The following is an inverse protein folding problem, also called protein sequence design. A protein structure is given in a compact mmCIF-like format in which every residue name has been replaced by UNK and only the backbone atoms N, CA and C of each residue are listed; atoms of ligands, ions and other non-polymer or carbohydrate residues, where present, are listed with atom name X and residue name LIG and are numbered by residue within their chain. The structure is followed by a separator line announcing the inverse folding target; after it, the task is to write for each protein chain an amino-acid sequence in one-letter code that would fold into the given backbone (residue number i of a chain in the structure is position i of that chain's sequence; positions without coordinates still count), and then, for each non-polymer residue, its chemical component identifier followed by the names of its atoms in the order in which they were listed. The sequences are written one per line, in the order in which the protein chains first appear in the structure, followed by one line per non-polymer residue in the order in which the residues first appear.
data_IF_273088296668
#
_entry.id   IF_273088296668
#
_cell.length_a   1.000
_cell.length_b   1.000
_cell.length_c   1.000
_cell.angle_alpha   90.00
_cell.angle_beta   90.00
_cell.angle_gamma   90.00
#
_symmetry.space_group_name_H-M   'P 1'
#
loop_
_entity.id
_entity.type
_entity.pdbx_description
1 polymer ?
#
# COMPACT_ATOMS: atom_id res chain seq x y z
N UNK A 1 -15.76 18.16 13.37
CA UNK A 1 -14.93 16.94 12.84
C UNK A 1 -15.58 15.79 13.96
N UNK A 2 -15.76 14.60 14.10
CA UNK A 2 -16.65 13.45 14.25
C UNK A 2 -14.86 12.62 15.23
N UNK A 3 -15.23 12.62 16.39
CA UNK A 3 -14.32 12.01 17.38
C UNK A 3 -13.68 10.68 16.69
N UNK A 4 -14.50 9.97 15.34
CA UNK A 4 -13.84 8.66 15.00
C UNK A 4 -13.20 9.31 13.70
N UNK A 5 -13.48 10.53 13.27
CA UNK A 5 -12.62 11.05 11.91
C UNK A 5 -11.15 11.05 12.65
N UNK A 6 -11.25 11.87 14.25
CA UNK A 6 -10.01 12.25 14.49
C UNK A 6 -9.06 11.16 15.14
N UNK A 7 -9.43 9.99 15.35
CA UNK A 7 -9.18 8.80 15.40
C UNK A 7 -8.00 7.93 14.35
N UNK A 8 -8.97 8.05 13.49
CA UNK A 8 -8.90 7.25 12.31
C UNK A 8 -7.41 8.55 11.53
N UNK A 9 -7.56 9.54 11.66
CA UNK A 9 -6.10 10.38 11.38
C UNK A 9 -5.39 10.16 12.16
N UNK A 10 -5.34 10.16 13.16
CA UNK A 10 -3.52 9.60 14.08
C UNK A 10 -3.36 8.19 13.60
N UNK A 11 -4.16 7.30 13.65
CA UNK A 11 -4.19 5.90 13.16
C UNK A 11 -3.00 5.99 11.56
N UNK A 12 -3.52 6.72 11.08
CA UNK A 12 -2.64 6.96 9.53
C UNK A 12 -1.07 7.84 9.83
N UNK A 13 -1.32 9.27 10.64
CA UNK A 13 -0.26 9.58 10.92
C UNK A 13 0.69 8.64 11.31
N UNK A 14 0.32 7.74 12.21
CA UNK A 14 1.46 7.04 13.03
C UNK A 14 1.92 5.55 12.00
N UNK A 15 1.12 5.41 11.41
CA UNK A 15 1.73 4.38 10.45
C UNK A 15 2.30 4.59 8.90
N UNK A 16 2.13 5.89 8.77
CA UNK A 16 2.77 6.89 7.75
C UNK A 16 3.76 6.75 8.53
N UNK A 17 4.31 7.54 9.39
CA UNK A 17 5.76 7.87 9.79
C UNK A 17 6.37 6.82 10.20
N UNK A 18 5.73 5.75 10.90
CA UNK A 18 6.22 4.03 11.14
C UNK A 18 6.76 3.33 9.58
N UNK A 19 6.27 3.77 8.73
CA UNK A 19 6.20 2.91 7.43
C UNK A 19 7.61 3.34 7.09
N UNK A 20 7.74 5.03 7.14
CA UNK A 20 8.91 5.85 6.74
C UNK A 20 10.14 5.52 7.18
N UNK A 21 9.75 5.43 8.64
CA UNK A 21 10.81 4.93 9.83
C UNK A 21 11.49 3.14 9.57
N UNK A 22 10.58 2.49 9.51
CA UNK A 22 10.68 0.87 8.57
C UNK A 22 11.76 0.99 7.91
N UNK A 23 11.18 1.80 6.46
CA UNK A 23 11.37 1.19 4.94
C UNK A 23 12.75 1.58 4.90
N UNK A 24 13.43 2.71 5.71
CA UNK A 24 14.56 3.06 5.42
C UNK A 24 15.59 2.61 6.26
N UNK A 25 15.12 2.07 7.69
CA UNK A 25 16.03 1.68 8.40
C UNK A 25 16.80 0.04 8.10
N UNK A 26 16.13 -0.69 7.12
CA UNK A 26 16.72 -2.19 6.96
C UNK A 26 16.90 -2.00 4.91
N UNK A 27 17.50 -1.84 4.65
CA UNK A 27 17.88 -1.93 3.49
C UNK A 27 16.91 -1.78 2.30
N UNK A 28 16.37 -0.69 2.06
CA UNK A 28 15.34 -0.33 1.05
C UNK A 28 15.45 -0.89 -0.37
N UNK A 29 14.90 -2.39 -0.30
CA UNK A 29 14.99 -3.57 -1.48
C UNK A 29 13.51 -3.45 -2.31
N UNK A 30 13.75 -3.96 -3.55
CA UNK A 30 12.26 -4.04 -3.89
C UNK A 30 11.11 -5.23 -3.25
N UNK A 31 12.49 -6.16 -2.69
CA UNK A 31 12.08 -7.19 -2.23
C UNK A 31 11.15 -7.14 -0.82
N UNK A 32 11.96 -6.12 -0.29
CA UNK A 32 11.07 -5.98 1.11
C UNK A 32 9.87 -5.04 0.61
N UNK A 33 9.18 -4.10 -0.40
CA UNK A 33 8.23 -3.41 -0.81
C UNK A 33 7.27 -4.09 -1.22
N UNK A 34 7.88 -5.43 -2.27
CA UNK A 34 6.73 -6.27 -2.47
C UNK A 34 6.23 -7.43 -1.70
N UNK A 35 7.01 -8.14 -0.72
CA UNK A 35 6.79 -8.74 0.41
C UNK A 35 5.47 -7.72 1.40
N UNK A 36 6.00 -6.87 1.62
CA UNK A 36 5.37 -5.62 2.48
C UNK A 36 3.84 -5.20 1.60
N UNK A 37 3.52 -5.25 0.20
CA UNK A 37 2.69 -4.94 -0.56
C UNK A 37 1.68 -6.43 -0.44
N UNK A 38 2.59 -7.66 -0.52
CA UNK A 38 1.81 -8.93 -0.58
C UNK A 38 1.14 -9.16 0.86
N UNK A 39 1.72 -8.71 1.47
CA UNK A 39 0.80 -9.03 3.29
C UNK A 39 -0.09 -8.11 3.48
N UNK A 40 -0.21 -7.24 2.37
CA UNK A 40 -1.17 -6.04 2.61
C UNK A 40 -2.47 -6.74 1.77
N UNK A 41 -1.83 -7.30 0.87
CA UNK A 41 -3.10 -7.69 -0.10
C UNK A 41 -4.06 -9.05 0.65
N UNK A 42 -2.65 -9.76 1.48
CA UNK A 42 -3.22 -10.74 2.04
C UNK A 42 -4.02 -10.82 3.18
N UNK A 43 -4.07 -10.06 3.94
CA UNK A 43 -5.02 -8.84 5.19
C UNK A 43 -5.83 -8.58 4.62
N UNK A 44 -6.38 -8.02 3.51
CA UNK A 44 -7.20 -7.77 2.27
C UNK A 44 -8.22 -8.79 1.70
N UNK A 45 -7.59 -9.65 1.32
CA UNK A 45 -8.44 -11.31 0.95
C UNK A 45 -9.50 -11.51 1.12
N UNK A 46 -9.23 -11.92 2.77
CA UNK A 46 -10.49 -12.10 3.24
C UNK A 46 -11.76 -11.80 2.72
N UNK A 47 -11.79 -10.12 2.70
CA UNK A 47 -12.67 -9.49 2.14
C UNK A 47 -13.65 -9.56 1.01
N UNK A 48 -12.17 -9.64 0.42
CA UNK A 48 -12.39 -10.69 -1.17
C UNK A 48 -13.27 -11.41 -1.26
N UNK A 49 -12.92 -12.53 -0.59
CA UNK A 49 -13.31 -13.55 -0.50
C UNK A 49 -14.91 -13.71 -0.53
N UNK A 50 -15.12 -12.98 0.93
CA UNK A 50 -16.65 -12.74 1.26
C UNK A 50 -17.45 -12.05 0.77
N UNK A 51 -17.34 -11.14 -0.02
CA UNK A 51 -17.78 -10.56 -1.35
C UNK A 51 -17.36 -11.12 -2.68
N UNK A 52 -17.31 -12.30 -2.59
CA UNK A 52 -17.06 -12.76 -4.12
C UNK A 52 -18.25 -13.01 -5.03
N UNK A 53 -19.41 -13.55 -4.38
CA UNK A 53 -20.48 -12.92 -5.69
C UNK A 53 -21.09 -11.74 -5.71
N UNK A 54 -20.02 -10.77 -5.42
CA UNK A 54 -20.46 -9.37 -5.99
C UNK A 54 -19.30 -9.05 -6.96
N UNK A 55 -18.29 -9.67 -7.90
CA UNK A 55 -17.41 -9.40 -8.34
C UNK A 55 -18.09 -9.50 -9.62
N UNK A 56 -19.06 -10.04 -10.02
CA UNK A 56 -19.39 -10.39 -11.47
C UNK A 56 -20.25 -9.16 -11.34
N UNK A 57 -20.38 -8.16 -10.38
CA UNK A 57 -20.68 -6.77 -10.93
C UNK A 57 -20.29 -5.45 -10.97
N UNK A 58 -18.91 -5.44 -11.17
CA UNK A 58 -17.65 -5.29 -11.15
C UNK A 58 -17.49 -4.98 -12.63
N UNK A 59 -17.62 -4.23 -13.25
CA UNK A 59 -17.31 -3.42 -14.60
C UNK A 59 -15.54 -3.96 -15.65
N UNK A 60 -15.84 -4.77 -16.10
CA UNK A 60 -13.95 -4.64 -17.02
C UNK A 60 -13.32 -4.11 -16.84
N UNK A 61 -13.80 -2.17 -17.52
CA UNK A 61 -12.80 -1.24 -16.71
C UNK A 61 -12.44 -1.08 -15.77
N UNK A 62 -13.12 -1.22 -14.64
CA UNK A 62 -12.11 -1.52 -13.48
C UNK A 62 -11.17 -1.96 -13.13
N UNK A 63 -11.02 -3.81 -14.23
CA UNK A 63 -9.96 -4.35 -13.64
C UNK A 63 -8.53 -3.57 -14.30
N UNK A 64 -8.97 -3.33 -15.95
CA UNK A 64 -7.68 -2.70 -16.44
C UNK A 64 -7.14 -1.30 -15.85
N UNK A 65 -8.41 -0.76 -15.35
CA UNK A 65 -7.80 0.72 -14.23
C UNK A 65 -6.66 -0.19 -13.32
N UNK A 66 -7.19 -1.20 -12.78
CA UNK A 66 -6.16 -1.84 -11.27
C UNK A 66 -5.50 -2.10 -11.97
N UNK A 67 -4.92 -2.53 -12.95
CA UNK A 67 -3.88 -3.53 -13.47
C UNK A 67 -2.98 -2.31 -13.77
N UNK A 68 -3.50 -0.87 -14.80
CA UNK A 68 -2.42 0.35 -14.69
C UNK A 68 -2.33 0.88 -13.20
N UNK A 69 -3.35 1.04 -12.11
CA UNK A 69 -2.85 1.57 -11.05
C UNK A 69 -1.52 0.57 -10.73
N UNK A 70 -1.88 -0.76 -10.64
CA UNK A 70 -0.63 -1.66 -10.40
C UNK A 70 0.80 -1.49 -10.52
N UNK A 71 0.79 -1.39 -12.15
CA UNK A 71 1.97 -0.84 -12.72
C UNK A 71 2.57 0.65 -12.19
N UNK A 72 1.73 1.43 -11.93
CA UNK A 72 2.41 2.70 -11.95
C UNK A 72 2.85 2.67 -9.77
N UNK A 73 2.29 2.15 -9.19
CA UNK A 73 2.68 1.80 -7.97
C UNK A 73 4.13 0.67 -7.74
N UNK A 74 3.57 -0.29 -8.50
CA UNK A 74 5.17 -1.04 -8.59
C UNK A 74 6.46 0.20 -8.96
N UNK A 75 6.49 0.61 -10.22
CA UNK A 75 7.34 1.81 -10.46
C UNK A 75 7.55 2.51 -9.39
N UNK A 76 6.44 3.32 -8.82
CA UNK A 76 6.57 4.37 -7.24
C UNK A 76 7.62 3.29 -6.58
N UNK A 77 7.08 2.29 -6.58
CA UNK A 77 7.52 1.72 -5.02
C UNK A 77 9.23 1.44 -5.38
N UNK A 78 9.71 1.40 -6.92
CA UNK A 78 10.78 1.03 -7.45
C UNK A 78 11.31 1.89 -6.72
N UNK A 79 11.06 4.04 -7.85
CA UNK A 79 11.46 4.95 -7.49
C UNK A 79 11.93 5.58 -6.01
N UNK A 80 10.83 4.74 -4.95
CA UNK A 80 10.73 5.30 -3.99
C UNK A 80 11.87 3.78 -3.17
N UNK A 81 12.31 3.29 -3.36
CA UNK A 81 13.47 2.42 -2.82
C UNK A 81 14.89 2.90 -3.35
N UNK A 82 14.66 3.63 -4.36
CA UNK A 82 16.13 4.13 -5.00
C UNK A 82 16.04 5.31 -3.93
N UNK A 83 15.02 6.45 -4.21
CA UNK A 83 14.89 7.50 -2.87
C UNK A 83 15.42 7.75 -1.05
N UNK A 84 14.80 6.00 -0.86
CA UNK A 84 15.46 5.70 0.48
C UNK A 84 16.77 4.93 0.66
N UNK A 85 17.75 5.14 0.04
CA UNK A 85 19.16 4.61 -0.34
C UNK A 85 19.97 6.00 -0.32
N UNK A 86 19.41 6.58 -0.72
CA UNK A 86 20.03 8.16 -0.65
C UNK A 86 19.78 9.63 -0.09
N UNK A 87 18.50 9.32 0.07
CA UNK A 87 18.34 10.45 0.85
C UNK A 87 17.82 10.04 2.46
N UNK A 88 18.27 11.32 3.61
CA UNK A 88 18.49 10.86 4.85
C UNK A 88 16.73 10.97 5.49
N UNK A 89 16.49 10.35 6.50
CA UNK A 89 15.03 10.46 6.99
C UNK A 89 15.01 12.37 7.45
N UNK A 90 14.36 12.66 7.19
CA UNK A 90 14.04 14.24 6.95
C UNK A 90 15.09 15.01 5.86
#
# INVERSE_FOLDING_TARGET
MSSTAVVLLLIAAFTHAGWNFLGKRDHPTLAYFLVANTMGVVCVLPILIYYCSKISFIPPTVWVFSIISGFFLASYMTALAGAYRVGDMS
#
